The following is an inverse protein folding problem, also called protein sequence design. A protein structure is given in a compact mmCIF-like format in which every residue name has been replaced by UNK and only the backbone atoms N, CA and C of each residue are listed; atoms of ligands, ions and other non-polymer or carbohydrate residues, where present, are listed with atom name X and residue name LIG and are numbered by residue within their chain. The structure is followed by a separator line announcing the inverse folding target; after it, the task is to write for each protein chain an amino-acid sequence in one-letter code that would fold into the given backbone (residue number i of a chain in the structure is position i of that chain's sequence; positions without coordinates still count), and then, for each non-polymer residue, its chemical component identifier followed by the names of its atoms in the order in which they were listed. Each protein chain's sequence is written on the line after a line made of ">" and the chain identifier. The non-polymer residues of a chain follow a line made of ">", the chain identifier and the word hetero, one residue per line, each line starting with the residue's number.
data_IF_905724218381
#
_entry.id   IF_905724218381
#
_cell.length_a   1.000
_cell.length_b   1.000
_cell.length_c   1.000
_cell.angle_alpha   90.00
_cell.angle_beta   90.00
_cell.angle_gamma   90.00
#
_symmetry.space_group_name_H-M   'P 1'
#
loop_
_entity.id
_entity.type
_entity.pdbx_description
1 polymer ?
#
# COMPACT_ATOMS: atom_id res chain seq x y z
N UNK A 1 -12.36 12.37 -32.03
CA UNK A 1 -11.32 13.61 -32.22
C UNK A 1 -10.10 13.21 -30.97
N UNK A 2 -8.98 12.66 -31.29
CA UNK A 2 -8.30 11.76 -30.57
C UNK A 2 -6.96 12.21 -30.57
N UNK A 3 -6.58 13.20 -31.57
CA UNK A 3 -5.08 13.49 -31.78
C UNK A 3 -4.44 14.74 -31.08
N UNK A 4 -5.06 15.24 -30.71
CA UNK A 4 -5.09 16.66 -29.29
C UNK A 4 -4.91 16.19 -27.85
N UNK A 5 -5.79 15.26 -28.07
CA UNK A 5 -5.09 14.53 -26.76
C UNK A 5 -4.05 14.06 -26.74
N UNK A 6 -3.98 13.32 -27.72
CA UNK A 6 -2.24 12.40 -27.87
C UNK A 6 -1.22 13.43 -28.10
N UNK A 7 -1.05 14.55 -28.84
CA UNK A 7 0.05 15.70 -29.05
C UNK A 7 0.00 16.19 -27.58
N UNK A 8 -1.36 16.33 -26.27
CA UNK A 8 -1.38 16.93 -25.34
C UNK A 8 -0.69 16.20 -24.15
N UNK A 9 -0.74 15.15 -24.56
CA UNK A 9 0.00 13.95 -23.61
C UNK A 9 0.92 13.55 -23.64
N UNK A 10 1.76 13.47 -25.07
CA UNK A 10 2.75 13.34 -25.76
C UNK A 10 3.92 14.83 -25.06
N UNK A 11 3.01 15.89 -25.08
CA UNK A 11 3.88 17.27 -24.69
C UNK A 11 3.96 17.73 -23.21
N UNK A 12 3.02 16.95 -22.32
CA UNK A 12 3.29 16.80 -20.93
C UNK A 12 3.82 15.47 -20.84
N UNK A 13 4.11 14.65 -21.55
CA UNK A 13 5.34 13.41 -20.86
C UNK A 13 6.60 14.36 -21.14
N UNK A 14 6.64 14.69 -22.28
CA UNK A 14 8.17 15.38 -22.28
C UNK A 14 8.16 16.02 -21.49
N UNK A 15 7.48 17.44 -20.85
CA UNK A 15 7.67 18.56 -20.44
C UNK A 15 8.25 17.68 -18.86
N UNK A 16 7.22 16.60 -18.82
CA UNK A 16 7.87 16.09 -17.25
C UNK A 16 8.80 15.06 -16.84
N UNK A 17 9.34 14.75 -18.14
CA UNK A 17 10.83 13.90 -18.18
C UNK A 17 12.13 15.35 -18.53
N UNK A 18 11.87 16.03 -18.70
CA UNK A 18 12.26 17.58 -18.87
C UNK A 18 12.78 17.84 -17.36
N UNK A 19 12.00 17.89 -16.64
CA UNK A 19 11.67 17.91 -15.16
C UNK A 19 12.89 16.82 -14.59
N UNK A 20 12.78 16.08 -14.66
CA UNK A 20 13.60 14.91 -14.22
C UNK A 20 15.52 15.14 -14.11
N UNK A 21 15.48 15.87 -14.75
CA UNK A 21 17.40 16.52 -14.38
C UNK A 21 17.15 17.40 -13.15
N UNK A 22 16.18 18.21 -12.54
CA UNK A 22 16.03 18.87 -12.15
C UNK A 22 16.49 18.38 -10.38
N UNK A 23 17.08 18.68 -9.64
CA UNK A 23 17.45 18.13 -8.64
C UNK A 23 16.83 18.32 -7.32
N UNK A 24 15.49 17.08 -7.36
CA UNK A 24 14.81 17.03 -6.48
C UNK A 24 14.92 17.05 -4.92
N UNK A 25 15.08 17.72 -4.24
CA UNK A 25 15.43 18.24 -3.25
C UNK A 25 15.09 16.78 -2.27
N UNK A 26 15.71 15.84 -1.87
CA UNK A 26 15.97 14.64 -1.14
C UNK A 26 15.54 14.95 0.45
N UNK A 27 14.30 14.36 1.20
CA UNK A 27 13.92 14.25 2.21
C UNK A 27 15.39 14.27 3.57
N UNK A 28 15.22 15.16 4.54
CA UNK A 28 16.23 14.68 5.23
C UNK A 28 15.64 13.64 5.93
N UNK A 29 17.11 12.63 6.46
CA UNK A 29 16.81 11.38 7.39
C UNK A 29 15.78 11.76 8.16
N UNK A 30 16.00 12.80 9.38
CA UNK A 30 15.35 13.35 10.61
C UNK A 30 13.67 13.08 10.20
N UNK A 31 13.55 13.76 8.72
CA UNK A 31 12.14 14.30 8.63
C UNK A 31 11.36 12.38 8.13
N UNK A 32 12.18 11.34 7.28
CA UNK A 32 11.83 10.11 7.40
C UNK A 32 11.57 9.41 8.42
N UNK A 33 12.31 9.61 9.67
CA UNK A 33 12.06 8.60 11.15
C UNK A 33 10.99 9.39 11.87
N UNK A 34 10.88 10.58 11.67
CA UNK A 34 9.73 11.17 11.93
C UNK A 34 8.66 11.25 11.64
N UNK A 35 8.42 10.76 10.13
CA UNK A 35 7.39 10.08 9.60
C UNK A 35 6.91 8.36 9.92
N UNK A 36 8.33 7.70 10.26
CA UNK A 36 7.52 6.49 10.70
C UNK A 36 7.38 6.42 11.98
N UNK A 37 7.96 7.01 12.79
CA UNK A 37 7.48 7.22 14.38
C UNK A 37 6.31 7.69 14.47
N UNK A 38 5.57 8.57 13.60
CA UNK A 38 4.43 8.85 13.54
C UNK A 38 3.46 7.72 13.27
N UNK A 39 3.52 7.09 12.21
CA UNK A 39 2.74 6.31 11.72
C UNK A 39 3.06 4.70 12.54
N UNK A 40 4.20 4.67 13.71
CA UNK A 40 4.11 3.43 14.27
C UNK A 40 2.90 3.92 15.76
N UNK A 41 3.26 5.22 16.06
CA UNK A 41 1.95 5.57 17.28
C UNK A 41 0.65 5.67 16.89
N UNK A 42 0.42 6.47 15.56
CA UNK A 42 -0.82 6.04 14.93
C UNK A 42 -1.65 4.58 14.54
N UNK A 43 -0.41 3.64 14.38
CA UNK A 43 -0.98 2.90 14.56
C UNK A 43 -1.25 1.54 15.34
N UNK A 44 -0.20 1.86 16.61
CA UNK A 44 -0.78 1.71 18.01
C UNK A 44 -1.81 2.17 19.30
N UNK A 45 -2.55 3.41 18.81
CA UNK A 45 -3.31 3.91 19.05
C UNK A 45 -4.87 3.29 18.93
N UNK A 46 -4.53 3.25 16.48
CA UNK A 46 -5.94 3.04 16.20
C UNK A 46 -6.50 1.54 16.37
N UNK A 47 -5.00 0.64 16.89
CA UNK A 47 -4.99 -1.01 16.63
C UNK A 47 -5.77 -1.20 18.45
N UNK A 48 -5.27 -0.75 19.40
CA UNK A 48 -6.16 -0.60 20.29
C UNK A 48 -7.67 -0.25 20.53
N UNK A 49 -7.72 1.15 19.96
CA UNK A 49 -9.29 1.42 19.56
C UNK A 49 -10.01 0.31 18.87
N UNK A 50 -9.32 -0.09 17.76
CA UNK A 50 -10.07 -1.54 16.86
C UNK A 50 -10.27 -2.50 18.02
N UNK A 51 -9.55 -3.04 18.71
CA UNK A 51 -9.68 -4.14 19.39
C UNK A 51 -10.41 -3.46 21.03
N UNK A 52 -11.13 -2.79 21.20
CA UNK A 52 -11.88 -1.95 22.12
C UNK A 52 -13.06 -2.13 21.42
N UNK A 53 -13.18 -1.89 20.33
CA UNK A 53 -14.81 -1.64 19.58
C UNK A 53 -14.03 -2.11 17.95
N UNK A 54 -14.77 -3.38 17.88
CA UNK A 54 -14.54 -3.46 16.40
C UNK A 54 -15.61 -2.88 14.95
N UNK A 55 -16.27 -2.40 15.61
CA UNK A 55 -17.18 -1.62 14.82
C UNK A 55 -16.54 0.12 14.36
N UNK A 56 -15.49 0.22 14.71
CA UNK A 56 -15.18 1.76 14.58
C UNK A 56 -14.87 1.78 13.58
N UNK A 57 -15.33 2.49 12.27
CA UNK A 57 -15.26 2.44 11.25
C UNK A 57 -14.08 3.64 10.73
N UNK A 58 -13.66 4.44 11.82
CA UNK A 58 -12.56 5.69 11.81
C UNK A 58 -11.25 4.92 12.11
N UNK A 59 -11.39 4.24 13.17
CA UNK A 59 -10.08 3.19 13.73
C UNK A 59 -9.38 2.55 12.55
N UNK A 60 -10.89 1.87 12.24
CA UNK A 60 -10.57 0.80 10.99
C UNK A 60 -9.89 1.17 9.67
N UNK A 61 -10.01 2.76 9.71
CA UNK A 61 -9.80 3.46 7.90
C UNK A 61 -8.41 3.38 8.32
N UNK A 62 -8.24 4.40 9.40
CA UNK A 62 -6.92 5.19 9.78
C UNK A 62 -5.88 3.75 10.10
N UNK A 63 -6.05 2.80 10.81
CA UNK A 63 -5.46 1.69 10.83
C UNK A 63 -4.88 0.97 9.34
N UNK A 64 -5.97 1.10 8.67
CA UNK A 64 -6.07 0.32 7.37
C UNK A 64 -4.82 1.38 6.30
N UNK A 65 -5.31 2.54 6.36
CA UNK A 65 -4.01 3.22 5.69
C UNK A 65 -2.49 3.36 6.39
N UNK A 66 -2.63 3.37 7.74
CA UNK A 66 -0.99 3.16 8.49
C UNK A 66 -0.18 2.28 8.24
N UNK A 67 -1.26 0.39 7.97
CA UNK A 67 -0.48 -0.68 7.38
C UNK A 67 -0.05 -0.20 6.01
N UNK A 68 -1.15 0.10 5.31
CA UNK A 68 -0.60 0.30 3.46
C UNK A 68 0.77 1.27 3.66
N UNK A 69 0.51 2.47 4.37
CA UNK A 69 1.62 3.50 4.40
C UNK A 69 2.97 2.84 4.56
N UNK A 70 3.09 2.08 5.64
CA UNK A 70 3.76 1.85 6.56
C UNK A 70 4.55 0.34 5.50
N UNK A 71 3.96 -0.67 4.69
CA UNK A 71 4.10 -1.28 3.95
C UNK A 71 4.83 -0.81 2.55
N UNK A 72 4.43 0.70 1.94
CA UNK A 72 4.77 1.13 0.88
C UNK A 72 6.38 2.01 1.29
N UNK A 73 6.25 1.84 2.96
CA UNK A 73 7.62 2.70 2.89
C UNK A 73 8.92 1.57 3.04
N UNK A 74 8.43 0.87 3.82
CA UNK A 74 9.04 -0.45 4.22
C UNK A 74 10.10 -1.13 3.21
N UNK A 75 8.78 -1.49 1.99
CA UNK A 75 9.53 -2.47 0.81
C UNK A 75 9.97 -1.67 -0.10
N UNK A 76 9.86 -0.12 0.12
CA UNK A 76 10.00 0.87 -1.52
C UNK A 76 9.29 0.55 -2.10
N UNK A 77 8.31 0.14 -2.36
CA UNK A 77 6.80 -0.19 -3.54
C UNK A 77 5.99 0.93 -3.95
N UNK A 78 5.81 0.94 -4.87
CA UNK A 78 4.53 2.05 -5.51
C UNK A 78 3.39 1.13 -4.85
N UNK A 79 2.63 1.92 -4.94
CA UNK A 79 1.45 2.35 -4.26
C UNK A 79 0.32 1.13 -4.68
N UNK A 80 0.44 1.08 -6.31
CA UNK A 80 -0.02 -0.26 -6.42
C UNK A 80 0.20 -1.59 -6.54
N UNK A 81 1.41 -1.74 -6.00
CA UNK A 81 2.00 -2.98 -6.01
C UNK A 81 1.44 -3.60 -4.64
N UNK A 82 1.37 -2.72 -3.47
CA UNK A 82 1.10 -2.92 -2.36
C UNK A 82 -0.77 -3.07 -2.59
N UNK A 83 -1.29 -2.44 -2.85
CA UNK A 83 -2.75 -1.54 -2.67
C UNK A 83 -3.54 -2.91 -3.32
N UNK A 84 -3.31 -3.74 -4.27
CA UNK A 84 -3.79 -4.89 -5.24
C UNK A 84 -3.41 -5.79 -4.70
N UNK A 85 -2.62 -6.06 -3.22
CA UNK A 85 -2.26 -7.46 -2.84
C UNK A 85 -3.51 -8.30 -2.24
N UNK A 86 -3.79 -9.41 -2.99
CA UNK A 86 -5.01 -10.10 -2.93
C UNK A 86 -4.77 -11.19 -1.12
N UNK A 87 -5.85 -11.12 -0.87
CA UNK A 87 -6.06 -11.92 0.90
C UNK A 87 -5.54 -13.17 0.50
N UNK A 88 -5.65 -13.89 -0.31
CA UNK A 88 -5.70 -14.88 -0.36
C UNK A 88 -3.93 -15.54 -0.53
N UNK A 89 -3.45 -14.21 -1.34
CA UNK A 89 -2.16 -14.45 -1.58
C UNK A 89 -1.29 -13.93 -0.69
N UNK A 90 -1.33 -12.98 0.67
CA UNK A 90 -1.27 -12.56 1.79
C UNK A 90 -1.51 -14.16 2.95
N UNK A 91 -2.25 -14.64 3.11
CA UNK A 91 -3.16 -15.75 3.78
C UNK A 91 -2.28 -17.12 3.60
N UNK A 92 -1.78 -17.31 2.31
CA UNK A 92 -1.17 -18.04 1.29
C UNK A 92 0.40 -18.15 2.18
N UNK A 93 0.70 -19.86 2.40
CA UNK A 93 1.73 -20.09 3.31
C UNK A 93 3.14 -19.36 2.22
N UNK A 94 3.85 -18.77 3.06
CA UNK A 94 5.46 -18.13 2.39
C UNK A 94 6.36 -19.48 1.80
N UNK A 95 6.65 -19.57 0.91
CA UNK A 95 7.71 -20.58 -0.02
C UNK A 95 7.79 -21.99 0.67
N UNK A 96 7.54 -22.71 0.50
CA UNK A 96 7.49 -24.61 0.91
C UNK A 96 8.89 -24.36 1.74
N UNK A 97 9.71 -24.29 2.70
CA UNK A 97 10.65 -24.20 3.60
C UNK A 97 11.47 -25.15 3.13
N UNK A 98 10.83 -26.04 2.80
CA UNK A 98 11.84 -27.48 2.76
C UNK A 98 13.28 -27.03 1.43
N UNK A 99 12.64 -26.30 0.44
CA UNK A 99 13.44 -25.75 -0.78
C UNK A 99 14.49 -25.01 -0.35
N UNK A 100 14.30 -24.11 0.83
CA UNK A 100 15.05 -23.18 1.18
C UNK A 100 16.12 -23.43 2.10
N UNK A 101 16.23 -24.70 2.97
CA UNK A 101 17.12 -25.02 3.95
C UNK A 101 18.61 -24.68 3.78
N UNK A 102 18.90 -24.80 2.45
CA UNK A 102 20.43 -25.03 2.18
C UNK A 102 20.95 -23.54 1.93
N UNK A 103 20.20 -22.71 1.55
CA UNK A 103 19.92 -20.69 1.72
C UNK A 103 20.22 -20.45 2.86
N UNK A 104 19.46 -20.97 3.93
CA UNK A 104 18.87 -19.98 5.22
C UNK A 104 20.20 -20.94 6.02
N UNK A 105 20.12 -21.95 5.93
CA UNK A 105 21.77 -22.24 6.39
C UNK A 105 23.09 -21.80 6.27
N UNK A 106 23.13 -20.65 5.00
CA UNK A 106 24.12 -20.14 4.33
C UNK A 106 24.15 -18.70 4.96
N UNK A 107 23.03 -18.04 5.29
CA UNK A 107 22.42 -16.94 6.15
C UNK A 107 23.08 -16.47 7.06
N UNK A 108 23.80 -15.32 7.51
CA UNK A 108 24.20 -14.53 8.84
C UNK A 108 22.81 -15.09 9.41
N UNK A 109 23.25 -14.90 10.93
CA UNK A 109 22.17 -15.22 12.21
C UNK A 109 21.55 -14.48 12.35
N UNK A 110 21.52 -12.69 12.10
CA UNK A 110 20.86 -12.02 11.72
C UNK A 110 19.79 -12.11 10.59
N UNK A 111 20.34 -12.18 10.00
CA UNK A 111 19.05 -12.68 8.59
C UNK A 111 18.49 -14.01 8.76
N UNK A 112 19.05 -15.26 9.10
CA UNK A 112 17.81 -15.84 10.05
C UNK A 112 16.81 -15.26 10.61
N UNK A 113 17.12 -15.03 11.62
CA UNK A 113 16.23 -13.92 12.28
C UNK A 113 15.08 -13.52 11.76
N UNK A 114 15.51 -12.35 10.41
CA UNK A 114 14.29 -11.67 9.77
C UNK A 114 14.05 -12.58 9.17
N UNK A 115 14.52 -13.56 8.08
CA UNK A 115 13.37 -14.56 7.35
C UNK A 115 12.53 -15.52 8.55
N UNK A 116 12.61 -15.78 9.63
CA UNK A 116 11.91 -16.28 10.47
C UNK A 116 10.37 -15.47 11.13
N UNK A 117 10.86 -13.70 11.22
CA UNK A 117 10.13 -13.28 12.26
C UNK A 117 8.97 -12.39 10.91
N UNK A 118 9.56 -12.33 9.46
CA UNK A 118 9.30 -11.49 8.16
C UNK A 118 8.12 -12.61 7.92
N UNK A 119 7.18 -11.70 7.31
CA UNK A 119 6.28 -12.39 6.04
C UNK A 119 6.23 -12.12 4.65
N UNK A 120 6.87 -12.94 4.13
CA UNK A 120 7.04 -12.81 2.88
C UNK A 120 6.14 -13.41 2.01
N UNK A 121 5.67 -12.16 0.94
CA UNK A 121 4.71 -12.81 -0.02
C UNK A 121 5.49 -12.56 -1.44
N UNK A 122 4.66 -13.05 -2.05
CA UNK A 122 5.36 -12.74 -3.49
C UNK A 122 3.77 -12.57 -4.35
N UNK A 123 3.89 -11.24 -5.19
CA UNK A 123 2.36 -10.80 -5.39
C UNK A 123 2.92 -10.47 -7.22
N UNK A 124 2.07 -10.64 -7.95
CA UNK A 124 1.89 -10.08 -9.82
C UNK A 124 1.91 -8.61 -9.50
N UNK A 125 2.91 -7.93 -10.31
CA UNK A 125 3.69 -7.03 -10.82
C UNK A 125 2.89 -6.37 -12.47
N UNK A 126 3.27 -5.39 -12.96
CA UNK A 126 2.76 -5.05 -13.96
C UNK A 126 3.88 -5.73 -14.71
N UNK A 127 3.30 -6.32 -16.05
CA UNK A 127 3.90 -6.87 -16.96
C UNK A 127 4.57 -8.46 -16.70
N UNK A 128 3.71 -9.04 -16.12
CA UNK A 128 4.10 -10.13 -15.35
C UNK A 128 5.14 -10.70 -14.66
N UNK A 129 5.49 -9.47 -14.13
CA UNK A 129 6.84 -9.61 -12.81
C UNK A 129 6.45 -9.89 -11.70
N UNK A 130 7.32 -10.90 -10.79
CA UNK A 130 7.12 -11.13 -9.74
C UNK A 130 7.22 -10.00 -8.71
N UNK A 131 6.63 -9.58 -7.83
CA UNK A 131 7.28 -8.60 -6.71
C UNK A 131 7.10 -9.10 -5.25
N UNK A 132 8.28 -8.88 -4.45
CA UNK A 132 8.51 -10.02 -3.36
C UNK A 132 7.82 -8.77 -2.25
N UNK A 133 6.97 -9.18 -1.34
CA UNK A 133 6.65 -8.40 -0.01
C UNK A 133 7.01 -8.26 1.09
N UNK A 134 7.83 -7.81 1.90
CA UNK A 134 8.19 -8.29 3.38
C UNK A 134 6.75 -7.32 4.51
N UNK A 135 6.71 -8.09 5.29
CA UNK A 135 5.41 -7.62 6.48
C UNK A 135 6.36 -7.80 7.83
N UNK A 136 7.09 -6.77 8.46
CA UNK A 136 7.87 -6.93 9.74
C UNK A 136 6.45 -7.35 10.59
N UNK A 137 6.66 -7.73 11.75
CA UNK A 137 6.26 -8.18 13.24
C UNK A 137 4.81 -7.16 13.23
N UNK A 138 5.26 -5.84 13.30
CA UNK A 138 4.14 -4.81 13.46
C UNK A 138 3.45 -4.64 12.59
N UNK A 139 3.26 -4.49 11.17
CA UNK A 139 2.84 -4.37 10.44
C UNK A 139 1.63 -5.45 10.14
N UNK A 140 2.32 -7.15 10.47
CA UNK A 140 1.56 -8.32 10.63
C UNK A 140 0.54 -7.79 11.47
N UNK A 141 0.46 -7.69 13.23
CA UNK A 141 0.04 -7.36 13.97
C UNK A 141 -0.98 -6.49 13.55
N UNK A 142 -1.36 -5.03 13.02
CA UNK A 142 -2.14 -4.14 12.09
C UNK A 142 -2.76 -4.95 11.34
N UNK A 143 -2.49 -5.86 10.30
CA UNK A 143 -2.92 -6.07 9.48
C UNK A 143 -3.71 -7.27 10.50
N UNK A 144 -3.65 -8.72 11.32
CA UNK A 144 -4.20 -9.27 11.70
C UNK A 144 -5.17 -8.55 12.43
N UNK A 145 -5.32 -7.62 13.43
CA UNK A 145 -6.69 -6.88 13.93
C UNK A 145 -7.29 -6.46 12.86
N UNK A 146 -7.15 -5.54 11.86
CA UNK A 146 -7.99 -5.29 10.63
C UNK A 146 -8.73 -6.50 9.65
N UNK A 147 -8.20 -7.61 9.78
CA UNK A 147 -8.63 -8.99 9.45
C UNK A 147 -10.03 -9.45 9.92
N UNK A 148 -9.42 -9.14 11.25
CA UNK A 148 -10.63 -9.75 12.31
C UNK A 148 -12.33 -8.67 12.60
N UNK A 149 -11.30 -7.31 12.01
CA UNK A 149 -12.69 -6.21 12.10
C UNK A 149 -13.28 -6.27 10.59
N UNK A 150 -12.62 -7.29 9.51
CA UNK A 150 -12.70 -6.92 8.53
C UNK A 150 -14.79 -7.39 8.02
N UNK A 151 -14.95 -8.11 8.68
CA UNK A 151 -16.36 -8.89 8.29
C UNK A 151 -18.10 -7.40 8.96
N UNK A 152 -17.15 -6.51 9.66
CA UNK A 152 -18.20 -5.26 9.65
C UNK A 152 -17.63 -4.26 8.99
N UNK A 153 -17.03 -3.86 7.67
CA UNK A 153 -16.71 -3.12 7.08
C UNK A 153 -16.83 -3.77 5.92
N UNK A 154 -16.37 -4.45 5.30
CA UNK A 154 -15.53 -4.87 3.53
C UNK A 154 -16.16 -6.25 3.54
N UNK A 155 -16.92 -6.60 2.56
CA UNK A 155 -16.94 -7.64 1.89
C UNK A 155 -16.10 -8.32 0.88
N UNK A 156 -15.36 -7.94 0.35
CA UNK A 156 -14.65 -8.06 -1.13
C UNK A 156 -12.82 -8.24 -0.64
N UNK A 157 -12.03 -8.78 -1.36
CA UNK A 157 -10.79 -9.91 -1.36
C UNK A 157 -9.41 -9.36 -0.97
N UNK A 158 -9.31 -8.00 -0.88
CA UNK A 158 -8.14 -7.01 -1.23
C UNK A 158 -7.83 -6.43 0.30
N UNK A 159 -6.72 -6.71 0.78
CA UNK A 159 -6.32 -6.43 1.87
C UNK A 159 -6.25 -5.11 2.65
N UNK A 160 -5.54 -4.12 1.21
CA UNK A 160 -5.31 -2.90 1.86
C UNK A 160 -5.95 -1.88 1.22
N UNK A 161 -7.63 -1.99 0.98
CA UNK A 161 -7.77 -1.03 0.23
C UNK A 161 -9.92 -1.02 0.42
N UNK A 162 -9.71 0.14 0.63
CA UNK A 162 -12.01 0.49 0.37
C UNK A 162 -12.19 0.25 -0.63
N UNK A 163 -13.47 -0.81 -1.08
CA UNK A 163 -14.07 -0.40 -1.52
C UNK A 163 -15.90 -0.08 -0.83
N UNK A 164 -15.91 1.17 -1.21
CA UNK A 164 -17.25 1.59 -1.07
C UNK A 164 -18.11 0.84 -1.37
N UNK A 165 -19.40 0.77 -1.53
CA UNK A 165 -20.84 0.41 -1.94
C UNK A 165 -20.51 -0.48 -3.24
N UNK A 166 -20.99 -1.46 -2.80
CA UNK A 166 -22.79 -1.84 -3.57
C UNK A 166 -22.96 -1.80 -5.03
N UNK A 167 -22.02 -2.39 -5.74
CA UNK A 167 -22.40 -3.42 -6.98
C UNK A 167 -20.77 -3.89 -7.31
N UNK A 168 -20.75 -5.06 -7.52
CA UNK A 168 -19.82 -6.44 -7.57
C UNK A 168 -18.58 -6.06 -9.21
N UNK A 169 -17.36 -5.20 -8.60
CA UNK A 169 -16.74 -5.98 -9.52
C UNK A 169 -16.81 -6.83 -9.12
N UNK A 170 -16.85 -7.66 -10.59
CA UNK A 170 -17.31 -9.18 -10.81
C UNK A 170 -15.60 -9.65 -11.09
N UNK A 171 -15.26 -10.01 -9.84
CA UNK A 171 -14.00 -10.38 -10.33
C UNK A 171 -14.30 -11.67 -11.20
N UNK A 172 -14.61 -11.31 -12.47
CA UNK A 172 -14.17 -12.96 -13.55
C UNK A 172 -12.78 -13.77 -12.95
N UNK A 173 -13.38 -14.72 -11.86
CA UNK A 173 -12.41 -16.16 -11.42
C UNK A 173 -12.51 -16.48 -13.36
N UNK A 174 -11.34 -15.68 -13.68
CA UNK A 174 -11.21 -16.39 -15.37
C UNK A 174 -10.46 -17.14 -15.13
N UNK A 175 -10.84 -18.75 -15.52
CA UNK A 175 -10.34 -19.73 -15.73
C UNK A 175 -8.90 -20.00 -15.89
N UNK A 176 -7.71 -20.41 -15.13
CA UNK A 176 -6.56 -21.00 -15.52
C UNK A 176 -6.63 -21.74 -16.60
N UNK A 177 -6.64 -21.96 -17.81
CA UNK A 177 -6.85 -22.60 -19.27
C UNK A 177 -7.27 -21.98 -20.30
N UNK A 178 -6.66 -21.65 -21.39
CA UNK A 178 -6.99 -20.98 -22.69
C UNK A 178 -6.05 -20.38 -22.91
N UNK A 179 -5.04 -20.45 -23.99
CA UNK A 179 -4.42 -19.94 -25.07
C UNK A 179 -5.10 -18.65 -25.74
N UNK A 180 -4.31 -16.97 -25.34
CA UNK A 180 -5.24 -16.27 -26.09
C UNK A 180 -4.00 -15.12 -25.68
N UNK A 181 -3.20 -14.54 -26.36
CA UNK A 181 -2.57 -13.27 -26.23
C UNK A 181 -3.26 -12.31 -25.59
N UNK A 182 -2.99 -11.59 -24.09
CA UNK A 182 -3.83 -11.27 -22.95
C UNK A 182 -2.96 -9.85 -23.07
N UNK A 183 -3.89 -8.65 -23.55
CA UNK A 183 -3.86 -7.27 -23.33
C UNK A 183 -4.06 -6.91 -21.93
N UNK A 184 -3.20 -5.93 -20.97
CA UNK A 184 -3.69 -5.33 -19.49
C UNK A 184 -3.98 -4.49 -20.35
N UNK A 185 -5.57 -4.23 -19.88
CA UNK A 185 -6.85 -2.55 -19.85
C UNK A 185 -6.68 -2.14 -18.39
N UNK A 186 -6.05 -1.24 -17.96
CA UNK A 186 -6.28 -0.25 -16.75
C UNK A 186 -7.97 -0.16 -16.64
N UNK A 187 -8.33 0.04 -15.63
CA UNK A 187 -9.23 0.64 -15.32
C UNK A 187 -9.81 2.26 -15.78
N UNK A 188 -10.61 2.86 -16.34
CA UNK A 188 -10.77 3.96 -16.57
C UNK A 188 -11.00 4.75 -15.56
N UNK A 189 -10.84 6.37 -15.38
CA UNK A 189 -10.27 6.93 -14.44
C UNK A 189 -10.94 7.22 -13.24
N UNK A 190 -12.49 6.77 -13.55
CA UNK A 190 -13.39 7.65 -12.56
C UNK A 190 -14.22 7.04 -11.58
N UNK A 191 -13.45 5.48 -11.36
CA UNK A 191 -14.45 5.19 -10.45
C UNK A 191 -13.54 4.01 -9.15
N UNK A 192 -12.06 4.73 -8.71
CA UNK A 192 -11.38 5.04 -7.95
C UNK A 192 -11.12 5.61 -6.96
N UNK A 193 -11.63 5.92 -5.77
CA UNK A 193 -11.23 7.06 -4.82
C UNK A 193 -9.96 6.02 -4.24
N UNK A 194 -8.86 6.47 -5.26
CA UNK A 194 -7.58 6.18 -4.16
C UNK A 194 -7.93 7.51 -3.76
N UNK A 195 -7.62 7.36 -2.35
CA UNK A 195 -6.94 8.84 -1.51
C UNK A 195 -5.42 8.62 -2.49
N UNK A 196 -5.21 9.52 -3.19
CA UNK A 196 -3.39 9.42 -3.91
C UNK A 196 -2.69 9.97 -2.61
N UNK A 197 -1.41 8.71 -2.89
CA UNK A 197 -0.10 9.48 -2.01
C UNK A 197 -0.25 10.59 -1.20
N UNK A 198 -0.50 11.76 -2.59
CA UNK A 198 -0.69 12.98 -2.37
C UNK A 198 -1.71 13.68 -1.77
N UNK A 199 -2.94 13.04 -1.34
CA UNK A 199 -4.20 13.78 -0.27
C UNK A 199 -3.35 12.93 1.57
N UNK A 200 -2.52 11.63 1.22
CA UNK A 200 -1.97 11.01 2.86
C UNK A 200 -1.14 12.16 3.20
N UNK A 201 0.08 12.45 1.96
CA UNK A 201 1.11 13.17 2.46
C UNK A 201 0.88 14.77 2.49
N UNK A 202 0.08 15.26 1.68
CA UNK A 202 -0.55 16.59 1.78
C UNK A 202 -1.26 16.39 3.37
N UNK A 203 -1.79 15.99 4.03
CA UNK A 203 -3.04 16.15 4.75
C UNK A 203 -1.99 15.75 6.02
N UNK A 204 -0.47 15.00 6.31
CA UNK A 204 0.30 14.42 7.44
C UNK A 204 1.28 15.86 7.18
N UNK A 205 1.65 16.52 6.30
CA UNK A 205 2.90 17.42 5.94
C UNK A 205 2.03 18.94 5.87
N UNK A 206 0.74 19.01 6.18
CA UNK A 206 0.05 20.49 6.69
C UNK A 206 0.02 20.37 8.35
N UNK A 207 0.83 20.78 9.08
CA UNK A 207 0.35 21.02 10.53
C UNK A 207 -0.27 22.44 10.07
N UNK A 208 -1.06 22.95 10.72
CA UNK A 208 -2.11 23.65 11.16
C UNK A 208 -1.53 24.59 10.94
N UNK A 209 -1.10 25.66 10.06
CA UNK A 209 -0.92 27.43 9.92
C UNK A 209 -2.39 27.83 10.50
N UNK A 210 -2.58 27.64 12.28
CA UNK A 210 -2.87 28.33 12.46
C UNK A 210 -2.39 29.93 12.56
N UNK A 211 -2.74 30.55 11.57
CA UNK A 211 -2.66 32.02 12.18
C UNK A 211 -3.93 32.82 12.86
N UNK A 212 -3.20 32.78 14.00
CA UNK A 212 -3.94 33.23 14.80
C UNK A 212 -4.20 34.60 14.31
N UNK A 213 -5.47 35.15 13.77
CA UNK A 213 -5.47 36.54 13.70
C UNK A 213 -4.87 37.39 14.79
N UNK A 214 -3.94 38.23 13.99
CA UNK A 214 -3.74 39.73 14.75
C UNK A 214 -4.40 40.74 14.50
N UNK A 215 -5.75 40.92 14.56
CA UNK A 215 -6.35 42.28 14.60
C UNK A 215 -5.17 43.21 15.49
N UNK A 216 -4.35 43.94 14.41
CA UNK A 216 -4.13 44.91 15.64
C UNK A 216 -4.17 46.40 15.06
N UNK A 217 -5.36 47.25 15.37
CA UNK A 217 -5.39 48.82 15.18
C UNK A 217 -5.09 49.65 14.02
#
# INVERSE_FOLDING_TARGET
>A
MTWTNEVSALAGKCLTEKRFSTPTMLPLTEHVMMFQDYLVKLGDENQKLLKENLHDEKAFKTLTNVALASTIVFNRRRIGDVQYLPMETYKGTSRDQSTLREMIEKMSESEKVLTQTYKHVVAGGKGSRAIEIFFPPAIQSYIETLLEARNNFVPRTIILTRTKTGEGYKIKTMDMCGGGSVYWKWPEKDDILVYSCDDIITKICSPELTVLGSKNN
#
